data_IF_222910150228
#
_entry.id   IF_222910150228
#
_cell.length_a   1.000
_cell.length_b   1.000
_cell.length_c   1.000
_cell.angle_alpha   90.00
_cell.angle_beta   90.00
_cell.angle_gamma   90.00
#
_symmetry.space_group_name_H-M   'P 1'
#
loop_
_entity.id
_entity.type
_entity.pdbx_description
1 polymer ?
#
# COMPACT_ATOMS: atom_id res chain seq x y z
N UNK A 1 -25.97 -18.62 -10.99
CA UNK A 1 -25.29 -17.36 -11.61
C UNK A 1 -25.16 -16.44 -10.50
N UNK A 2 -23.78 -16.32 -9.23
CA UNK A 2 -23.52 -15.56 -8.72
C UNK A 2 -23.15 -14.22 -9.38
N UNK A 3 -23.54 -13.05 -9.27
CA UNK A 3 -23.65 -11.83 -10.02
C UNK A 3 -21.89 -11.65 -9.79
N UNK A 4 -20.89 -11.30 -10.55
CA UNK A 4 -19.37 -11.01 -10.38
C UNK A 4 -20.15 -9.33 -9.79
N UNK A 5 -20.28 -9.00 -8.98
CA UNK A 5 -20.28 -7.11 -8.63
C UNK A 5 -19.11 -6.92 -8.02
N UNK A 6 -17.96 -7.57 -8.13
CA UNK A 6 -16.94 -7.25 -7.47
C UNK A 6 -15.80 -6.17 -8.38
N UNK A 7 -15.55 -5.09 -7.85
CA UNK A 7 -14.67 -3.95 -8.33
C UNK A 7 -13.29 -4.48 -8.97
N UNK A 8 -12.48 -4.24 -9.78
CA UNK A 8 -11.56 -4.86 -10.48
C UNK A 8 -10.19 -4.19 -9.45
N UNK A 9 -8.82 -4.72 -9.81
CA UNK A 9 -8.06 -4.20 -8.44
C UNK A 9 -7.74 -2.90 -9.10
N UNK A 10 -7.94 -2.36 -9.80
CA UNK A 10 -7.70 -0.71 -9.94
C UNK A 10 -8.95 -0.14 -9.20
N UNK A 11 -10.41 -0.67 -9.52
CA UNK A 11 -11.82 0.04 -8.93
C UNK A 11 -11.47 -0.03 -6.88
N UNK A 12 -10.94 -1.56 -6.74
CA UNK A 12 -10.36 -1.56 -5.23
C UNK A 12 -9.65 -0.53 -4.58
N UNK A 13 -8.58 -0.72 -5.40
CA UNK A 13 -7.40 0.83 -4.98
C UNK A 13 -7.97 1.75 -4.90
N UNK A 14 -8.44 2.34 -6.00
CA UNK A 14 -9.35 3.53 -6.16
C UNK A 14 -9.90 4.42 -4.83
N UNK A 15 -11.19 3.45 -4.72
CA UNK A 15 -11.90 2.97 -3.70
C UNK A 15 -11.38 3.69 -2.51
N UNK A 16 -10.53 2.43 -1.93
CA UNK A 16 -9.78 2.57 -1.07
C UNK A 16 -9.27 3.63 -0.50
N UNK A 17 -8.36 4.18 -1.61
CA UNK A 17 -7.94 5.66 -1.70
C UNK A 17 -8.30 7.03 -1.59
N UNK A 18 -9.48 7.20 -2.03
CA UNK A 18 -10.74 7.66 -2.12
C UNK A 18 -11.14 8.48 -0.86
N UNK A 19 -11.57 7.04 -0.30
CA UNK A 19 -12.04 6.99 1.32
C UNK A 19 -11.02 7.80 2.37
N UNK A 20 -9.54 7.03 2.15
CA UNK A 20 -8.21 7.49 3.09
C UNK A 20 -8.36 9.42 2.70
N UNK A 21 -8.08 9.92 1.62
CA UNK A 21 -8.21 11.01 0.89
C UNK A 21 -9.32 11.77 1.87
N UNK A 22 -10.49 11.82 1.41
CA UNK A 22 -11.56 12.37 2.43
C UNK A 22 -11.44 12.36 3.46
N UNK A 23 -10.61 10.97 4.12
CA UNK A 23 -10.74 11.04 6.20
C UNK A 23 -9.17 12.32 6.05
N UNK A 24 -8.08 11.86 5.36
CA UNK A 24 -7.09 12.91 5.64
C UNK A 24 -7.44 14.36 5.54
N UNK A 25 -8.88 14.72 4.72
CA UNK A 25 -9.03 16.04 4.15
C UNK A 25 -9.75 16.67 5.07
N UNK A 26 -10.02 16.17 6.62
CA UNK A 26 -11.43 16.38 7.26
C UNK A 26 -12.17 15.66 7.54
N UNK A 27 -12.46 15.01 6.01
CA UNK A 27 -13.87 14.05 6.46
C UNK A 27 -14.23 13.67 7.68
N UNK A 28 -15.58 13.66 8.60
CA UNK A 28 -16.15 12.65 9.83
C UNK A 28 -16.45 11.32 9.36
N UNK A 29 -15.22 10.67 10.16
CA UNK A 29 -15.17 8.84 9.98
C UNK A 29 -16.76 8.07 10.42
N UNK A 30 -17.47 7.85 9.89
CA UNK A 30 -19.19 7.68 9.97
C UNK A 30 -18.94 6.04 10.17
N UNK A 31 -19.95 5.28 10.83
CA UNK A 31 -20.17 3.83 10.86
C UNK A 31 -19.67 3.14 9.61
N UNK A 32 -20.89 3.46 8.41
CA UNK A 32 -21.06 3.70 7.28
C UNK A 32 -20.02 3.87 6.34
N UNK A 33 -18.51 4.74 6.53
CA UNK A 33 -17.53 4.64 6.13
C UNK A 33 -16.55 3.37 6.55
N UNK A 34 -16.58 3.07 8.04
CA UNK A 34 -15.98 1.93 8.46
C UNK A 34 -16.65 0.80 7.66
N UNK A 35 -17.85 0.59 7.63
CA UNK A 35 -18.63 -0.75 7.31
C UNK A 35 -18.59 -0.55 5.52
N UNK A 36 -17.65 0.43 4.69
CA UNK A 36 -17.79 0.24 3.16
C UNK A 36 -16.65 -0.22 3.16
N UNK A 37 -15.52 0.62 3.99
CA UNK A 37 -14.01 0.13 3.99
C UNK A 37 -13.86 -1.53 4.30
N UNK A 38 -14.36 -2.28 5.61
CA UNK A 38 -14.78 -2.93 6.07
C UNK A 38 -14.96 -4.20 4.65
N UNK A 39 -15.94 -4.16 4.58
CA UNK A 39 -16.48 -4.98 2.94
C UNK A 39 -15.33 -4.99 1.97
N UNK A 40 -14.33 -3.92 1.47
CA UNK A 40 -13.42 -4.14 0.56
C UNK A 40 -12.24 -4.72 1.09
N UNK A 41 -11.40 -4.93 1.97
CA UNK A 41 -10.61 -5.76 2.80
C UNK A 41 -10.28 -7.16 2.54
N UNK A 42 -11.79 -7.87 2.10
CA UNK A 42 -11.58 -9.02 2.01
C UNK A 42 -11.41 -9.33 0.05
N UNK A 43 -11.64 -8.29 -0.44
CA UNK A 43 -11.75 -8.28 -1.95
C UNK A 43 -10.19 -8.05 -2.10
N UNK A 44 -9.44 -7.08 -1.16
CA UNK A 44 -8.09 -6.69 -1.56
C UNK A 44 -7.40 -8.43 -0.73
N UNK A 45 -7.44 -8.89 -0.11
CA UNK A 45 -7.19 -10.45 0.35
C UNK A 45 -7.24 -11.16 -0.96
N UNK A 46 -8.29 -11.69 -1.30
CA UNK A 46 -8.62 -12.41 -2.30
C UNK A 46 -7.71 -12.24 -3.68
N UNK A 47 -7.70 -10.57 -3.98
CA UNK A 47 -6.76 -10.30 -5.29
C UNK A 47 -5.62 -10.65 -5.21
N UNK A 48 -5.29 -9.87 -3.93
CA UNK A 48 -3.75 -9.86 -3.25
C UNK A 48 -3.25 -11.86 -3.42
N UNK A 49 -3.97 -12.62 -3.01
CA UNK A 49 -3.74 -14.20 -3.23
C UNK A 49 -3.91 -14.89 -4.41
N UNK A 50 -4.58 -14.63 -5.31
CA UNK A 50 -4.92 -15.02 -6.32
C UNK A 50 -3.99 -15.66 -7.10
N UNK A 51 -4.27 -16.58 -7.89
CA UNK A 51 -2.72 -17.29 -8.28
C UNK A 51 -2.81 -16.67 -10.01
N UNK A 52 -3.92 -16.15 -10.71
CA UNK A 52 -4.09 -15.36 -11.43
C UNK A 52 -3.38 -14.22 -11.75
N UNK A 53 -2.29 -13.92 -12.84
CA UNK A 53 -1.37 -12.83 -12.69
C UNK A 53 -2.73 -11.68 -13.14
N UNK A 54 -3.41 -11.65 -13.80
CA UNK A 54 -3.96 -10.74 -14.14
C UNK A 54 -5.19 -10.07 -12.83
N UNK A 55 -5.08 -11.14 -12.00
CA UNK A 55 -5.76 -10.28 -10.78
C UNK A 55 -4.88 -9.51 -9.51
N UNK A 56 -3.79 -9.79 -9.64
CA UNK A 56 -2.30 -9.19 -9.06
C UNK A 56 -2.77 -7.32 -9.50
N UNK A 57 -2.55 -6.79 -8.58
CA UNK A 57 -1.98 -4.93 -8.16
C UNK A 57 -1.38 -4.81 -8.65
N UNK A 58 -1.53 -3.97 -9.60
CA UNK A 58 -0.19 -3.03 -10.12
C UNK A 58 0.56 -2.56 -8.99
N UNK A 59 2.21 -2.23 -9.36
CA UNK A 59 2.37 -1.55 -8.25
C UNK A 59 2.21 -0.61 -7.90
N UNK A 60 1.49 0.71 -8.64
CA UNK A 60 0.88 1.95 -7.66
C UNK A 60 -0.48 1.68 -7.13
N UNK A 61 -1.42 0.23 -7.84
CA UNK A 61 -2.21 -0.08 -6.92
C UNK A 61 -1.60 -0.46 -5.41
N UNK A 62 -0.52 -1.24 -5.50
CA UNK A 62 -0.48 -1.67 -4.02
C UNK A 62 0.17 -0.44 -3.01
N UNK A 63 0.89 -0.01 -3.36
CA UNK A 63 0.84 1.74 -3.02
C UNK A 63 0.08 2.63 -2.46
N UNK A 64 -0.45 2.87 -3.29
CA UNK A 64 -1.90 3.11 -3.19
C UNK A 64 -3.17 2.97 -2.31
N UNK A 65 -3.12 1.06 -2.25
CA UNK A 65 -4.07 0.21 -0.96
C UNK A 65 -3.02 0.30 0.38
N UNK A 66 -1.72 0.24 0.61
CA UNK A 66 -1.01 0.13 1.78
C UNK A 66 -0.85 2.02 2.27
N UNK A 67 -0.99 3.00 1.30
CA UNK A 67 -0.96 4.21 1.72
C UNK A 67 -2.48 4.22 2.39
N UNK A 68 -3.75 4.19 1.69
CA UNK A 68 -5.21 4.19 2.21
C UNK A 68 -5.44 3.55 3.58
N UNK A 69 -4.82 2.53 3.18
CA UNK A 69 -4.99 1.36 4.92
C UNK A 69 -3.73 1.97 5.77
N UNK A 70 -2.80 2.59 6.01
CA UNK A 70 -2.16 3.48 6.82
C UNK A 70 -2.83 4.89 7.28
N UNK A 71 -3.40 5.48 6.06
CA UNK A 71 -3.48 6.47 6.37
C UNK A 71 -5.17 6.55 7.68
N UNK A 72 -6.10 5.64 6.69
CA UNK A 72 -7.07 5.27 7.76
C UNK A 72 -7.38 4.84 8.87
N UNK A 73 -6.16 4.41 9.26
CA UNK A 73 -5.46 3.39 10.67
C UNK A 73 -4.66 4.46 11.47
N UNK A 74 -4.21 5.48 10.83
CA UNK A 74 -3.18 6.90 11.43
C UNK A 74 -4.98 7.37 11.95
N UNK A 75 -5.51 7.63 10.98
CA UNK A 75 -6.69 8.38 11.68
C UNK A 75 -8.16 7.85 12.29
N UNK A 76 -7.42 6.75 12.96
CA UNK A 76 -8.05 5.86 13.93
C UNK A 76 -9.39 4.92 13.22
N UNK A 77 -9.04 3.99 11.92
CA UNK A 77 -9.54 2.95 12.22
C UNK A 77 -8.97 1.86 12.67
N UNK A 78 -10.09 1.12 13.37
CA UNK A 78 -9.51 -0.14 13.92
C UNK A 78 -9.03 -0.93 13.68
N UNK A 79 -7.57 -1.25 13.86
CA UNK A 79 -6.78 -2.19 13.07
C UNK A 79 -6.92 -4.21 13.22
N UNK A 80 -8.04 -4.38 12.44
CA UNK A 80 -9.30 -5.60 12.79
C UNK A 80 -8.48 -6.29 12.02
N UNK A 81 -8.72 -7.85 12.21
CA UNK A 81 -8.02 -9.00 11.74
C UNK A 81 -8.30 -9.10 10.19
N UNK A 82 -9.30 -8.62 9.46
CA UNK A 82 -9.28 -8.35 8.03
C UNK A 82 -8.45 -7.20 7.75
N UNK A 83 -7.89 -6.70 8.25
CA UNK A 83 -7.43 -5.09 7.83
C UNK A 83 -5.67 -6.05 7.73
N UNK A 84 -4.98 -6.93 8.55
CA UNK A 84 -3.92 -7.32 9.07
C UNK A 84 -3.93 -8.45 8.13
N UNK A 85 -5.05 -8.90 8.12
CA UNK A 85 -4.94 -9.76 6.43
C UNK A 85 -4.72 -9.13 5.34
N UNK A 86 -5.39 -8.32 4.68
CA UNK A 86 -5.15 -7.58 3.85
C UNK A 86 -4.12 -7.22 3.52
N UNK A 87 -3.33 -6.39 4.48
CA UNK A 87 -1.90 -5.90 4.83
C UNK A 87 -0.85 -6.90 4.46
N UNK A 88 -1.20 -8.25 4.98
CA UNK A 88 0.12 -9.38 5.21
C UNK A 88 -0.31 -9.74 3.53
N UNK A 89 -1.48 -9.94 2.77
CA UNK A 89 -1.91 -10.38 1.49
C UNK A 89 -0.25 -9.19 0.57
N UNK A 90 -0.91 -8.44 0.65
CA UNK A 90 -0.62 -7.50 0.08
C UNK A 90 1.09 -6.72 -0.22
N UNK A 91 1.98 -7.73 0.79
CA UNK A 91 3.44 -7.41 1.81
C UNK A 91 3.99 -8.11 0.72
N UNK A 92 3.92 -9.81 0.21
CA UNK A 92 4.35 -9.98 -1.16
C UNK A 92 4.39 -9.78 -1.96
N UNK A 93 3.34 -9.17 -2.78
CA UNK A 93 3.46 -8.56 -4.06
C UNK A 93 4.28 -7.47 -4.14
N UNK A 94 4.89 -6.78 -2.73
CA UNK A 94 5.66 -5.32 -2.81
C UNK A 94 7.01 -6.14 -3.04
N UNK A 95 7.12 -7.41 -2.02
CA UNK A 95 8.49 -7.74 -2.37
C UNK A 95 8.59 -7.92 -4.08
N UNK A 96 7.90 -8.87 -4.73
CA UNK A 96 7.76 -9.76 -6.13
C UNK A 96 7.94 -8.40 -6.65
N UNK A 97 7.32 -7.59 -6.64
CA UNK A 97 7.33 -5.76 -7.76
C UNK A 97 8.31 -5.24 -7.36
N UNK A 98 8.99 -5.01 -6.33
CA UNK A 98 10.15 -4.41 -5.91
C UNK A 98 11.76 -5.44 -6.27
N UNK A 99 11.34 -6.84 -7.07
CA UNK A 99 12.63 -7.22 -7.17
C UNK A 99 11.84 -7.63 -9.00
N UNK A 100 11.07 -7.55 -9.41
CA UNK A 100 10.92 -8.03 -10.96
C UNK A 100 11.58 -6.90 -11.51
N UNK A 101 12.49 -7.17 -12.80
CA UNK A 101 12.99 -6.84 -13.85
C UNK A 101 12.28 -6.19 -15.10
N UNK A 102 10.84 -6.48 -15.00
CA UNK A 102 10.01 -6.34 -15.64
C UNK A 102 9.26 -4.65 -15.56
N UNK A 103 9.25 -4.20 -16.81
CA UNK A 103 8.96 -2.54 -16.96
C UNK A 103 7.33 -2.87 -16.49
N UNK A 104 6.63 -3.57 -16.71
CA UNK A 104 5.27 -2.83 -15.94
C UNK A 104 5.51 -3.44 -14.71
N UNK A 105 6.50 -3.71 -13.82
CA UNK A 105 6.36 -3.66 -12.03
C UNK A 105 7.24 -2.81 -11.53
N UNK A 106 7.90 -1.63 -12.51
CA UNK A 106 8.60 -0.92 -12.22
C UNK A 106 8.31 -0.04 -10.89
N UNK A 107 8.67 0.19 -9.90
CA UNK A 107 8.08 0.72 -8.62
C UNK A 107 8.78 2.13 -8.79
N UNK A 108 8.47 3.15 -9.35
CA UNK A 108 8.68 4.44 -9.36
C UNK A 108 9.24 5.09 -7.89
N UNK A 109 9.74 6.07 -7.86
CA UNK A 109 10.60 6.61 -6.82
C UNK A 109 8.98 7.13 -5.87
N UNK A 110 7.90 7.77 -5.83
CA UNK A 110 6.64 8.25 -5.34
C UNK A 110 6.36 6.66 -5.00
N UNK A 111 5.92 5.60 -5.75
CA UNK A 111 5.25 4.50 -5.22
C UNK A 111 5.96 3.50 -4.63
N UNK A 112 7.98 3.97 -4.13
CA UNK A 112 8.90 3.49 -3.54
C UNK A 112 8.30 4.16 -1.96
N UNK A 113 8.43 5.69 -2.12
CA UNK A 113 8.04 6.42 -0.49
C UNK A 113 7.10 6.45 -0.03
N UNK A 114 5.99 5.77 -0.81
CA UNK A 114 4.44 6.06 -0.18
C UNK A 114 4.44 4.51 0.55
N UNK A 115 5.13 3.48 -0.24
CA UNK A 115 5.60 1.93 0.40
C UNK A 115 6.02 1.82 1.90
N UNK A 116 7.06 2.65 1.66
CA UNK A 116 8.00 2.37 3.06
C UNK A 116 7.32 3.40 4.12
N UNK A 117 6.74 4.44 3.51
CA UNK A 117 5.79 5.40 4.78
C UNK A 117 4.90 4.75 5.55
N UNK A 118 3.91 4.42 4.37
CA UNK A 118 2.50 2.93 5.15
C UNK A 118 3.18 2.05 5.93
N UNK A 119 4.29 1.23 5.25
CA UNK A 119 4.59 -0.05 6.09
C UNK A 119 5.11 0.72 7.83
N UNK A 120 5.75 1.85 8.11
CA UNK A 120 6.73 2.04 9.06
C UNK A 120 5.03 2.66 9.64
N UNK A 121 4.28 3.76 9.02
CA UNK A 121 3.16 4.05 9.76
C UNK A 121 2.18 2.85 10.46
N UNK A 122 2.16 1.87 9.62
CA UNK A 122 1.30 1.00 9.92
C UNK A 122 1.69 -0.28 11.40
N UNK A 123 2.88 -0.27 10.93
CA UNK A 123 3.94 -0.76 12.59
C UNK A 123 3.70 0.17 13.64
N UNK A 124 3.76 1.64 13.20
CA UNK A 124 3.78 2.31 14.63
C UNK A 124 1.84 2.75 15.39
N UNK A 125 1.33 1.77 14.06
CA UNK A 125 -0.01 1.95 14.88
C UNK A 125 -0.65 0.18 15.34
N UNK A 126 0.33 -0.56 15.62
CA UNK A 126 0.44 -1.83 15.92
C UNK A 126 0.01 -3.36 14.82
N UNK A 127 0.92 -2.85 13.80
CA UNK A 127 0.83 -4.08 13.13
C UNK A 127 1.84 -4.43 13.29
N UNK A 128 1.91 -6.20 13.12
CA UNK A 128 3.18 -7.03 13.94
C UNK A 128 4.53 -6.84 13.06
N UNK A 129 5.58 -6.49 13.88
CA UNK A 129 7.05 -6.87 12.43
C UNK A 129 7.08 -8.39 11.83
N UNK A 130 6.36 -8.74 11.03
CA UNK A 130 6.13 -10.12 10.56
C UNK A 130 7.28 -10.42 9.44
N UNK A 131 7.62 -11.67 9.33
CA UNK A 131 8.92 -11.83 8.26
C UNK A 131 8.90 -11.35 6.25
N UNK A 132 7.30 -11.34 6.53
CA UNK A 132 6.71 -10.72 5.33
C UNK A 132 6.80 -9.05 5.33
N UNK A 133 6.68 -8.68 6.32
CA UNK A 133 6.97 -7.37 6.67
C UNK A 133 8.45 -6.84 6.09
N UNK A 134 9.30 -7.73 6.81
CA UNK A 134 11.08 -7.75 6.91
C UNK A 134 11.84 -7.77 5.11
N UNK A 135 10.77 -8.82 4.45
CA UNK A 135 10.80 -8.85 2.92
C UNK A 135 10.79 -8.29 2.50
N UNK A 136 9.58 -8.05 2.40
CA UNK A 136 8.97 -6.27 1.79
C UNK A 136 9.96 -5.13 1.63
N UNK A 137 10.32 -4.81 2.90
CA UNK A 137 11.31 -3.78 3.16
C UNK A 137 12.66 -4.12 2.77
N UNK A 138 13.25 -5.23 2.75
CA UNK A 138 14.62 -5.37 2.15
C UNK A 138 14.29 -5.11 0.74
N UNK A 139 13.40 -5.35 0.19
CA UNK A 139 13.16 -5.55 -1.80
C UNK A 139 13.51 -4.48 -1.76
N UNK A 140 12.82 -3.52 -0.84
CA UNK A 140 12.83 -2.25 -1.45
C UNK A 140 13.77 -0.92 -1.43
N UNK A 141 14.85 -1.06 0.04
CA UNK A 141 15.76 -0.50 -0.15
C UNK A 141 16.95 -0.14 -0.84
N UNK A 142 17.11 -1.27 -2.03
CA UNK A 142 17.72 -0.72 -2.78
C UNK A 142 17.37 -0.22 -3.91
N UNK A 143 16.11 0.42 -4.09
CA UNK A 143 15.27 1.23 -5.06
C UNK A 143 15.19 2.41 -4.18
N UNK A 144 15.80 2.76 -2.87
CA UNK A 144 16.10 3.57 -2.19
C UNK A 144 17.59 4.07 -2.84
N UNK A 145 18.29 3.24 -2.47
CA UNK A 145 20.02 3.50 -2.78
C UNK A 145 20.34 4.43 -4.65
N UNK A 146 19.46 3.07 -5.55
CA UNK A 146 19.37 3.75 -6.59
C UNK A 146 18.83 4.72 -7.45
N UNK A 147 17.31 4.88 -6.52
CA UNK A 147 17.09 6.56 -6.83
C UNK A 147 17.74 7.74 -6.04
N UNK A 148 18.20 7.42 -5.56
CA UNK A 148 19.41 8.23 -4.42
C UNK A 148 20.19 9.13 -5.33
N UNK A 149 21.08 7.84 -6.00
CA UNK A 149 22.17 7.93 -6.94
C UNK A 149 22.13 8.27 -8.42
N UNK A 150 20.69 8.34 -8.88
CA UNK A 150 20.57 8.88 -10.13
C UNK A 150 21.20 9.97 -10.65
N UNK A 151 21.21 9.97 -11.98
CA UNK A 151 21.63 11.18 -12.67
C UNK A 151 20.48 12.07 -13.41
N UNK A 152 19.60 11.22 -13.28
CA UNK A 152 18.11 10.97 -14.10
C UNK A 152 16.98 11.83 -13.34
N UNK A 153 16.69 13.07 -13.62
CA UNK A 153 15.77 13.82 -12.75
C UNK A 153 14.33 13.37 -12.26
N UNK A 154 13.87 12.28 -13.44
CA UNK A 154 12.58 11.91 -13.37
C UNK A 154 12.64 10.33 -12.08
N UNK A 155 13.98 10.72 -11.83
CA UNK A 155 14.51 9.14 -10.76
C UNK A 155 14.26 10.34 -9.39
N UNK A 156 14.49 11.24 -9.45
CA UNK A 156 14.95 12.17 -8.22
C UNK A 156 13.65 11.61 -7.50
N UNK A 157 13.56 11.21 -6.04
CA UNK A 157 12.77 12.07 -5.69
C UNK A 157 11.99 13.59 -5.12
N UNK A 158 11.21 13.61 -4.97
CA UNK A 158 10.32 14.88 -4.77
C UNK A 158 10.12 15.31 -3.31
N UNK A 159 10.43 16.38 -2.80
CA UNK A 159 10.66 17.20 -1.69
C UNK A 159 9.59 16.21 -0.89
N UNK A 160 8.41 16.38 -1.03
CA UNK A 160 7.52 14.97 -0.14
C UNK A 160 7.76 13.68 0.15
N UNK A 161 8.14 13.22 -1.01
CA UNK A 161 8.67 11.77 -1.13
C UNK A 161 9.70 11.52 -0.55
N UNK A 162 10.84 12.54 -0.10
CA UNK A 162 12.18 12.59 0.86
C UNK A 162 11.31 12.39 2.41
N UNK A 163 10.19 13.64 2.91
CA UNK A 163 9.07 13.43 3.87
C UNK A 163 9.45 12.64 4.47
N UNK A 164 8.44 11.65 3.76
CA UNK A 164 8.08 10.51 4.12
C UNK A 164 9.25 9.50 4.28
N UNK A 165 10.39 9.48 3.56
CA UNK A 165 11.34 8.38 3.45
C UNK A 165 12.23 9.11 5.04
N UNK A 166 12.04 10.02 5.48
CA UNK A 166 12.96 10.41 6.58
C UNK A 166 12.20 10.32 7.22
N UNK A 167 10.67 10.18 7.68
CA UNK A 167 9.86 10.05 8.60
C UNK A 167 10.10 8.61 8.81
N UNK A 168 9.74 7.47 7.68
CA UNK A 168 9.85 6.31 8.03
C UNK A 168 10.97 5.59 8.43
N UNK A 169 12.20 6.36 7.81
CA UNK A 169 13.54 5.70 8.66
C UNK A 169 13.63 5.91 10.29
N UNK A 170 13.09 7.12 10.67
CA UNK A 170 13.57 7.59 12.23
C UNK A 170 12.19 7.00 13.19
N UNK A 171 11.51 6.31 12.71
CA UNK A 171 10.37 4.97 13.32
C UNK A 171 11.48 3.60 13.63
#
# INVERSE_FOLDING_TARGET
KEGKDHFNTQGTANLLWAMAKMVDNGLEKTPKLNEAVAALLPQVKTKAESKEEKDHFKPQEVANLLWALAKLVDNGLKNTTKLKEAVAALLPQVKTKAESKEERDHVNPQATANLLWAMAKLVDNGLENTPKLKEALAALLPHVKTKAESKEEKDHFKPQEVANLVWAVAK
#
